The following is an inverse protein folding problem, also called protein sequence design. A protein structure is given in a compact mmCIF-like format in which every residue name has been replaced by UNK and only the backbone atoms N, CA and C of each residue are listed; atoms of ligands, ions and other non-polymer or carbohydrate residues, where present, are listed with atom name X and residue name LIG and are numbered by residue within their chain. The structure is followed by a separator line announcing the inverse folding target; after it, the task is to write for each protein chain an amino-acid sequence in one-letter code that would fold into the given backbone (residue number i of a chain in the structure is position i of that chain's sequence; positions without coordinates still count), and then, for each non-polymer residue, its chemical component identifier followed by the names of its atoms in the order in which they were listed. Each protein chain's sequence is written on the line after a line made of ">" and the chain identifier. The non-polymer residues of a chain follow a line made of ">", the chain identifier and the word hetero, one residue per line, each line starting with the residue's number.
data_IF_606645504940
#
_entry.id   IF_606645504940
#
_cell.length_a   1.000
_cell.length_b   1.000
_cell.length_c   1.000
_cell.angle_alpha   90.00
_cell.angle_beta   90.00
_cell.angle_gamma   90.00
#
_symmetry.space_group_name_H-M   'P 1'
#
loop_
_entity.id
_entity.type
_entity.pdbx_description
1 polymer ?
#
# COMPACT_ATOMS: atom_id res chain seq x y z
N UNK A 1 10.69 -15.92 -2.53
CA UNK A 1 9.31 -15.14 -3.52
C UNK A 1 9.62 -13.76 -3.91
N UNK A 2 9.70 -13.67 -5.24
CA UNK A 2 9.86 -12.58 -6.39
C UNK A 2 8.22 -12.17 -6.35
N UNK A 3 7.47 -10.92 -6.01
CA UNK A 3 7.03 -9.86 -6.98
C UNK A 3 7.52 -9.06 -7.71
N UNK A 4 6.36 -9.00 -9.10
CA UNK A 4 6.85 -7.65 -10.19
C UNK A 4 5.76 -7.62 -10.19
N UNK A 5 5.64 -6.53 -10.23
CA UNK A 5 4.37 -5.36 -11.05
C UNK A 5 4.40 -5.05 -12.14
N UNK A 6 3.65 -5.36 -13.16
CA UNK A 6 3.65 -4.86 -14.88
C UNK A 6 2.42 -4.41 -15.28
N UNK A 7 1.94 -3.98 -16.11
CA UNK A 7 1.12 -2.90 -16.53
C UNK A 7 0.28 -4.29 -17.87
N UNK A 8 1.56 -4.65 -18.71
CA UNK A 8 1.54 -5.27 -19.48
C UNK A 8 1.39 -6.97 -19.52
N UNK A 9 0.41 -7.22 -19.80
CA UNK A 9 0.57 -9.15 -19.71
C UNK A 9 1.76 -9.30 -20.10
N UNK A 10 2.85 -10.05 -18.75
CA UNK A 10 4.16 -10.92 -19.35
C UNK A 10 3.93 -12.21 -19.29
N UNK A 11 4.74 -13.14 -20.33
CA UNK A 11 4.86 -14.46 -20.39
C UNK A 11 5.42 -14.94 -19.11
N UNK A 12 5.56 -16.32 -19.13
CA UNK A 12 6.33 -16.50 -18.12
C UNK A 12 7.97 -16.98 -18.14
N UNK A 13 7.74 -17.18 -19.73
CA UNK A 13 9.01 -16.91 -19.74
C UNK A 13 10.19 -15.93 -20.24
N UNK A 14 9.39 -14.57 -20.13
CA UNK A 14 10.01 -13.25 -20.30
C UNK A 14 10.22 -12.85 -18.55
N UNK A 15 9.39 -13.71 -17.53
CA UNK A 15 9.61 -13.37 -16.56
C UNK A 15 10.46 -13.80 -15.66
N UNK A 16 11.21 -15.02 -16.05
CA UNK A 16 12.02 -16.08 -15.98
C UNK A 16 13.31 -14.92 -16.80
N UNK A 17 12.97 -14.50 -18.20
CA UNK A 17 14.43 -14.26 -18.35
C UNK A 17 14.89 -13.00 -17.43
N UNK A 18 13.91 -12.07 -17.32
CA UNK A 18 14.44 -10.39 -16.36
C UNK A 18 14.61 -10.92 -15.16
N UNK A 19 14.27 -12.27 -14.50
CA UNK A 19 14.68 -12.68 -12.95
C UNK A 19 16.33 -13.27 -13.29
N UNK A 20 16.71 -13.90 -14.41
CA UNK A 20 17.86 -14.12 -14.74
C UNK A 20 18.50 -13.09 -14.83
N UNK A 21 18.06 -12.16 -15.67
CA UNK A 21 19.30 -11.10 -15.57
C UNK A 21 19.02 -9.97 -14.37
N UNK A 22 18.60 -10.09 -13.79
CA UNK A 22 18.06 -9.32 -12.34
C UNK A 22 19.31 -9.89 -11.83
N UNK A 23 19.31 -11.05 -11.31
CA UNK A 23 20.04 -11.80 -10.26
C UNK A 23 21.24 -12.84 -10.97
N UNK A 24 21.62 -12.69 -11.95
CA UNK A 24 22.74 -13.27 -12.97
C UNK A 24 24.19 -13.12 -12.35
N UNK A 25 24.37 -12.06 -11.10
CA UNK A 25 25.89 -11.40 -11.25
C UNK A 25 25.78 -11.87 -9.87
N UNK A 26 24.77 -12.55 -8.85
CA UNK A 26 25.32 -12.23 -7.11
C UNK A 26 24.88 -13.73 -6.73
N UNK A 27 23.98 -14.83 -7.11
CA UNK A 27 23.47 -15.89 -6.45
C UNK A 27 23.31 -16.85 -7.53
N UNK A 28 24.13 -18.02 -7.43
CA UNK A 28 24.15 -19.35 -7.76
C UNK A 28 23.31 -19.79 -9.14
N UNK A 29 22.43 -20.98 -9.07
CA UNK A 29 21.65 -21.56 -10.14
C UNK A 29 20.50 -21.45 -9.18
N UNK A 30 19.44 -20.68 -10.06
CA UNK A 30 18.20 -20.00 -9.46
C UNK A 30 17.35 -21.13 -10.01
N UNK A 31 16.67 -22.01 -8.88
CA UNK A 31 15.62 -22.55 -9.53
C UNK A 31 14.22 -22.31 -9.52
N UNK A 32 13.47 -22.69 -10.59
CA UNK A 32 12.01 -21.92 -10.49
C UNK A 32 11.14 -22.83 -10.66
N UNK A 33 10.41 -23.01 -9.23
CA UNK A 33 9.49 -23.49 -9.10
C UNK A 33 8.26 -23.19 -10.50
N UNK A 34 7.52 -24.26 -10.64
CA UNK A 34 6.87 -24.33 -11.67
C UNK A 34 5.17 -23.12 -11.85
N UNK A 35 5.08 -22.67 -10.91
CA UNK A 35 3.76 -21.69 -10.46
C UNK A 35 4.30 -20.44 -10.55
N UNK A 36 3.64 -19.69 -11.55
CA UNK A 36 3.24 -18.54 -11.69
C UNK A 36 2.29 -17.93 -11.65
N UNK A 37 1.94 -17.28 -10.03
CA UNK A 37 0.31 -16.67 -9.88
C UNK A 37 0.80 -15.64 -10.41
N UNK A 38 -0.45 -14.56 -11.10
CA UNK A 38 -0.91 -13.23 -11.61
C UNK A 38 -2.24 -12.81 -10.71
N UNK A 39 -1.97 -11.63 -10.01
CA UNK A 39 -2.73 -11.17 -9.22
C UNK A 39 -3.16 -9.80 -9.96
N UNK A 40 -4.23 -9.41 -10.19
CA UNK A 40 -5.15 -8.21 -10.89
C UNK A 40 -4.93 -7.24 -9.86
N UNK A 41 -3.87 -6.15 -9.67
CA UNK A 41 -4.05 -5.26 -8.81
C UNK A 41 -4.92 -4.21 -9.16
N UNK A 42 -5.93 -4.02 -8.46
CA UNK A 42 -7.41 -3.51 -8.33
C UNK A 42 -7.52 -2.58 -7.28
N UNK A 43 -6.15 -1.16 -7.24
CA UNK A 43 -6.72 -0.21 -6.33
C UNK A 43 -7.67 0.47 -6.21
N UNK A 44 -8.69 0.37 -4.63
CA UNK A 44 -10.11 0.75 -4.38
C UNK A 44 -9.86 1.38 -3.38
N UNK A 45 -11.14 2.62 -2.88
CA UNK A 45 -11.57 3.19 -1.53
C UNK A 45 -12.93 2.97 -2.01
N UNK A 46 -13.48 2.29 -0.82
CA UNK A 46 -14.97 2.09 -0.87
C UNK A 46 -15.52 3.58 0.38
N UNK A 47 -16.71 3.84 -0.64
CA UNK A 47 -17.44 4.40 0.55
C UNK A 47 -18.47 3.93 1.30
N UNK A 48 -18.67 4.66 2.37
CA UNK A 48 -19.77 4.31 3.12
C UNK A 48 -20.77 3.46 2.84
N UNK A 49 -21.18 2.46 3.78
CA UNK A 49 -22.33 1.06 3.15
C UNK A 49 -23.17 1.39 4.83
N UNK A 50 -24.26 1.34 4.56
CA UNK A 50 -25.37 0.94 5.94
C UNK A 50 -24.97 0.31 6.43
N UNK A 51 -25.06 -1.21 5.37
CA UNK A 51 -25.43 -2.31 6.13
C UNK A 51 -24.33 -3.18 5.86
N UNK A 52 -23.41 -2.34 5.75
CA UNK A 52 -21.59 -3.39 6.04
C UNK A 52 -20.65 -2.65 6.40
N UNK A 53 -19.26 -2.69 7.52
CA UNK A 53 -18.44 -2.44 7.82
C UNK A 53 -17.20 -2.67 6.98
N UNK A 54 -16.54 -1.77 6.19
CA UNK A 54 -15.41 -2.60 5.42
C UNK A 54 -14.65 -2.03 6.45
N UNK A 55 -12.92 -3.68 6.18
CA UNK A 55 -11.87 -3.40 6.70
C UNK A 55 -10.79 -3.72 6.02
N UNK A 56 -9.43 -3.07 6.12
CA UNK A 56 -8.31 -3.95 5.56
C UNK A 56 -8.96 -3.21 3.93
N UNK A 57 -8.22 -4.40 3.03
CA UNK A 57 -9.03 -4.45 1.96
C UNK A 57 -10.02 -4.41 1.15
N UNK A 58 -11.17 -4.62 2.30
CA UNK A 58 -12.31 -4.41 1.42
C UNK A 58 -13.25 -2.72 1.53
N UNK A 59 -12.49 -2.10 2.57
CA UNK A 59 -12.78 -0.88 2.72
C UNK A 59 -11.66 -0.05 1.87
N UNK A 60 -10.51 -0.45 1.63
CA UNK A 60 -9.63 0.24 0.51
C UNK A 60 -8.11 -1.01 0.18
N UNK A 61 -7.99 -0.99 -1.17
CA UNK A 61 -7.21 -1.72 -1.41
C UNK A 61 -5.98 -0.58 -2.42
N UNK A 62 -4.78 -0.83 -1.56
CA UNK A 62 -3.72 0.28 -1.62
C UNK A 62 -3.18 -0.25 -2.68
N UNK A 63 -1.95 0.58 -3.88
CA UNK A 63 -1.00 -0.13 -4.38
C UNK A 63 0.29 -0.92 -3.37
N UNK A 64 0.79 -2.15 -3.91
CA UNK A 64 1.55 -2.63 -3.27
C UNK A 64 3.26 -1.89 -3.07
N UNK A 65 3.32 -0.93 -3.61
CA UNK A 65 4.48 -0.53 -3.38
C UNK A 65 4.97 -0.19 -2.35
N UNK A 66 4.38 0.29 -0.92
CA UNK A 66 4.54 0.05 0.38
C UNK A 66 4.31 -1.13 1.11
N UNK A 67 3.95 -2.09 0.72
CA UNK A 67 3.93 -3.27 1.66
C UNK A 67 2.73 -2.68 2.97
N UNK A 68 2.21 -1.62 3.01
CA UNK A 68 1.11 -0.98 3.83
C UNK A 68 0.14 -1.89 4.31
N UNK A 69 -0.97 -2.92 3.49
CA UNK A 69 -1.86 -3.39 3.44
C UNK A 69 -2.36 -4.23 4.49
N UNK A 70 -1.24 -4.95 5.02
CA UNK A 70 -1.53 -5.65 6.52
C UNK A 70 -1.65 -4.66 7.33
N UNK A 71 -0.90 -3.57 7.83
CA UNK A 71 -0.68 -2.79 8.77
C UNK A 71 -2.47 -1.59 8.79
N UNK A 72 -2.48 -1.62 7.50
CA UNK A 72 -3.62 -0.77 7.71
C UNK A 72 -4.56 -1.56 7.91
N UNK A 73 -4.79 -2.94 7.75
CA UNK A 73 -5.94 -3.60 8.14
C UNK A 73 -6.29 -3.78 9.66
N UNK A 74 -4.83 -4.06 10.29
CA UNK A 74 -4.60 -4.00 11.86
C UNK A 74 -5.35 -2.90 12.47
N UNK A 75 -4.62 -1.97 11.76
CA UNK A 75 -5.28 -0.18 12.54
C UNK A 75 -6.71 -0.25 12.26
N UNK A 76 -7.31 -0.99 11.06
CA UNK A 76 -8.67 -0.55 10.66
C UNK A 76 -9.21 -1.86 12.27
N UNK A 77 -9.23 -2.98 12.34
CA UNK A 77 -9.36 -4.14 13.21
C UNK A 77 -9.39 -2.80 14.85
N UNK A 78 -8.22 -2.47 15.07
CA UNK A 78 -8.13 -1.85 16.57
C UNK A 78 -8.76 -1.12 16.52
N UNK A 79 -9.34 -0.04 15.74
CA UNK A 79 -10.27 1.36 15.99
C UNK A 79 -11.30 0.83 16.08
N UNK A 80 -12.14 -0.29 14.99
CA UNK A 80 -13.10 -1.18 15.43
C UNK A 80 -13.79 -1.04 16.62
N UNK A 81 -12.08 -1.97 18.02
CA UNK A 81 -12.85 -2.43 18.59
C UNK A 81 -12.61 -1.55 19.89
N UNK A 82 -12.23 -0.38 19.69
CA UNK A 82 -12.01 0.84 20.39
C UNK A 82 -13.24 1.67 20.48
N UNK A 83 -14.42 1.24 18.98
CA UNK A 83 -15.12 2.19 19.01
C UNK A 83 -16.15 1.44 19.26
N UNK A 84 -15.84 -0.12 19.00
CA UNK A 84 -17.32 -0.77 19.81
C UNK A 84 -17.34 -0.76 21.34
N UNK A 85 -16.20 -0.91 22.10
CA UNK A 85 -15.98 -0.04 23.59
C UNK A 85 -17.05 1.17 24.03
N UNK A 86 -17.23 2.01 23.10
CA UNK A 86 -17.41 3.25 23.51
C UNK A 86 -19.24 3.25 22.77
N UNK A 87 -19.52 2.64 21.40
CA UNK A 87 -20.70 2.70 20.42
C UNK A 87 -20.82 1.11 20.86
N UNK A 88 -22.54 0.25 20.56
CA UNK A 88 -22.78 -0.82 20.77
C UNK A 88 -22.72 -0.55 18.89
N UNK A 89 -22.02 -1.96 18.49
CA UNK A 89 -22.51 -2.71 16.92
C UNK A 89 -23.62 -2.17 16.52
N UNK A 90 -25.24 -2.48 17.42
CA UNK A 90 -26.40 -2.24 16.88
C UNK A 90 -27.00 -1.07 17.16
N UNK A 91 -25.88 0.18 17.19
CA UNK A 91 -26.16 1.81 17.12
C UNK A 91 -26.53 2.70 15.86
N UNK A 92 -27.13 2.94 15.31
CA UNK A 92 -27.55 3.12 14.35
C UNK A 92 -26.53 4.09 13.60
N UNK A 93 -25.75 4.57 13.62
CA UNK A 93 -24.86 5.58 13.43
C UNK A 93 -23.37 4.99 13.08
N UNK A 94 -23.16 3.73 13.74
CA UNK A 94 -21.79 3.40 14.15
C UNK A 94 -20.97 3.15 12.80
N UNK A 95 -21.20 2.95 11.55
CA UNK A 95 -21.09 2.27 10.53
C UNK A 95 -20.29 4.03 9.80
N UNK A 96 -21.49 4.96 9.87
CA UNK A 96 -20.87 5.59 9.54
C UNK A 96 -19.76 6.92 10.39
N UNK A 97 -19.85 6.88 12.17
CA UNK A 97 -18.59 7.10 12.75
C UNK A 97 -17.41 6.44 12.61
N UNK A 98 -17.59 5.12 12.64
CA UNK A 98 -16.46 4.47 12.16
C UNK A 98 -15.89 4.89 11.00
N UNK A 99 -16.45 4.98 9.92
CA UNK A 99 -16.14 5.65 8.15
C UNK A 99 -15.46 6.67 8.37
N UNK A 100 -16.06 7.86 9.21
CA UNK A 100 -15.44 9.48 9.04
C UNK A 100 -14.05 9.23 9.95
N UNK A 101 -14.02 8.30 10.88
CA UNK A 101 -12.80 8.33 11.69
C UNK A 101 -11.61 7.56 10.98
N UNK A 102 -11.96 6.75 9.29
CA UNK A 102 -10.98 5.84 9.19
C UNK A 102 -10.65 6.48 7.56
N UNK A 103 -11.50 7.70 7.19
CA UNK A 103 -11.65 7.69 6.08
C UNK A 103 -10.35 8.74 5.33
N UNK A 104 -10.53 9.78 6.47
CA UNK A 104 -8.97 10.50 6.33
C UNK A 104 -7.64 9.76 6.00
N UNK A 105 -7.51 8.78 7.00
CA UNK A 105 -6.16 8.07 6.92
C UNK A 105 -6.25 7.46 5.40
N UNK A 106 -7.41 6.70 5.41
CA UNK A 106 -7.26 5.25 4.41
C UNK A 106 -7.00 5.96 3.12
N UNK A 107 -7.66 7.38 2.62
CA UNK A 107 -7.42 8.16 1.28
C UNK A 107 -5.40 9.13 1.64
N UNK A 108 -5.47 9.55 2.79
CA UNK A 108 -4.04 9.89 2.63
C UNK A 108 -3.46 8.27 1.78
N UNK A 109 -2.87 7.60 2.21
CA UNK A 109 -2.18 6.29 1.98
C UNK A 109 -2.74 5.84 0.82
N UNK A 110 -3.93 6.09 0.52
CA UNK A 110 -4.67 5.76 -0.84
C UNK A 110 -4.08 6.59 -1.97
N UNK A 111 -3.99 7.93 -1.66
CA UNK A 111 -3.32 8.92 -2.81
C UNK A 111 -1.99 8.92 -2.40
N UNK A 112 -1.21 9.09 -1.48
CA UNK A 112 0.44 8.72 -1.53
C UNK A 112 0.58 7.56 -2.32
N UNK A 113 0.44 6.37 -2.18
CA UNK A 113 0.68 4.89 -2.75
C UNK A 113 0.27 5.18 -4.28
N UNK A 114 -0.73 5.80 -4.78
CA UNK A 114 -1.09 6.02 -6.06
C UNK A 114 -0.32 7.02 -6.58
N UNK A 115 0.23 8.11 -5.70
CA UNK A 115 1.54 9.09 -6.27
C UNK A 115 3.32 8.35 -6.40
N UNK A 116 3.30 7.75 -5.74
CA UNK A 116 4.32 6.89 -6.08
C UNK A 116 4.37 6.07 -6.95
N UNK A 117 3.36 5.17 -7.02
CA UNK A 117 3.30 4.37 -8.20
C UNK A 117 3.41 4.74 -9.67
N UNK A 118 2.69 6.11 -9.75
CA UNK A 118 2.68 6.97 -11.26
C UNK A 118 4.06 7.44 -11.34
N UNK A 119 4.73 8.08 -10.11
CA UNK A 119 5.84 8.58 -10.54
C UNK A 119 6.59 7.34 -10.76
N UNK A 120 6.97 6.23 -10.38
CA UNK A 120 7.80 5.02 -10.61
C UNK A 120 7.23 4.15 -12.34
N UNK A 121 6.06 4.38 -12.68
CA UNK A 121 5.76 4.23 -13.95
C UNK A 121 5.82 5.00 -14.63
N UNK A 122 5.85 5.82 -14.71
CA UNK A 122 5.61 7.03 -15.98
C UNK A 122 7.32 8.08 -15.53
N UNK A 123 8.04 7.17 -16.11
CA UNK A 123 9.92 7.49 -16.29
C UNK A 123 9.67 8.68 -17.27
N UNK A 124 9.58 9.68 -16.70
CA UNK A 124 10.02 10.85 -17.85
C UNK A 124 11.00 11.96 -16.85
N UNK A 125 11.54 12.61 -17.84
CA UNK A 125 12.74 13.91 -16.38
C UNK A 125 11.76 14.22 -15.49
N UNK A 126 10.74 14.64 -15.77
CA UNK A 126 9.93 15.72 -14.63
C UNK A 126 9.93 14.60 -13.53
N UNK A 127 9.30 13.54 -13.71
CA UNK A 127 9.34 12.33 -12.44
C UNK A 127 10.30 12.24 -12.08
N UNK A 128 11.50 11.75 -12.96
CA UNK A 128 13.04 11.39 -12.33
C UNK A 128 13.54 12.44 -11.37
N UNK A 129 13.10 13.56 -11.45
CA UNK A 129 14.02 14.89 -10.92
C UNK A 129 12.52 14.68 -9.10
N UNK A 130 11.12 14.91 -9.04
CA UNK A 130 10.69 14.62 -8.17
C UNK A 130 11.15 13.68 -7.62
N UNK A 131 11.13 12.33 -7.94
CA UNK A 131 11.80 11.30 -7.06
C UNK A 131 13.33 11.68 -6.31
N UNK A 132 14.21 11.83 -7.18
CA UNK A 132 15.26 12.17 -6.64
C UNK A 132 15.22 13.20 -5.33
N UNK A 133 14.62 14.66 -6.02
CA UNK A 133 14.21 15.33 -5.21
C UNK A 133 13.88 15.29 -3.47
N UNK A 134 12.69 13.94 -3.73
CA UNK A 134 12.04 13.22 -2.46
C UNK A 134 13.00 12.54 -1.44
N UNK A 135 14.17 12.00 -2.38
CA UNK A 135 14.81 11.64 -1.79
C UNK A 135 16.45 11.95 -1.29
N UNK A 136 16.57 13.46 -1.54
CA UNK A 136 17.63 14.32 -1.36
C UNK A 136 16.71 14.79 0.20
N UNK A 137 15.38 15.22 0.07
CA UNK A 137 14.55 15.57 1.19
C UNK A 137 14.71 14.68 2.59
N UNK A 138 14.44 13.39 2.24
CA UNK A 138 14.26 12.07 3.09
C UNK A 138 15.92 11.98 4.02
N UNK A 139 16.93 12.16 3.23
CA UNK A 139 17.98 12.10 3.41
C UNK A 139 18.75 12.97 4.30
N UNK A 140 18.66 14.27 4.03
CA UNK A 140 19.31 15.17 4.44
C UNK A 140 18.10 16.02 5.94
N UNK A 141 16.95 15.49 5.74
CA UNK A 141 16.01 16.03 7.01
C UNK A 141 15.58 15.13 7.59
N UNK A 142 16.15 14.84 9.33
CA UNK A 142 15.97 14.22 9.84
C UNK A 142 14.60 13.99 10.30
N UNK A 143 14.03 15.19 10.62
CA UNK A 143 12.30 15.19 10.72
C UNK A 143 11.56 14.66 9.88
N UNK A 144 11.84 15.18 8.51
CA UNK A 144 11.11 14.18 7.35
C UNK A 144 11.08 12.88 7.64
N UNK A 145 12.46 12.33 7.68
CA UNK A 145 12.75 11.04 7.80
C UNK A 145 12.38 10.30 8.70
N UNK A 146 12.00 10.87 10.24
CA UNK A 146 11.49 10.42 11.30
C UNK A 146 10.04 10.23 11.31
N UNK A 147 9.34 11.07 10.23
CA UNK A 147 8.29 11.13 9.90
C UNK A 147 7.76 9.84 9.26
N UNK A 148 8.34 9.85 8.37
CA UNK A 148 7.97 9.11 7.21
C UNK A 148 8.09 7.52 7.80
N UNK A 149 9.41 7.41 8.76
CA UNK A 149 9.78 6.15 9.18
C UNK A 149 8.33 5.60 9.99
N UNK A 150 8.17 6.49 11.01
CA UNK A 150 7.48 6.41 12.42
C UNK A 150 5.68 6.12 11.12
N UNK A 151 5.46 6.91 10.34
CA UNK A 151 4.16 6.85 9.04
C UNK A 151 4.51 4.84 8.65
N UNK A 152 5.23 4.62 7.72
CA UNK A 152 5.73 3.78 7.29
C UNK A 152 5.76 2.49 8.19
N UNK A 153 6.10 2.66 9.47
CA UNK A 153 5.81 1.72 10.30
C UNK A 153 4.36 1.30 11.28
N UNK A 154 3.35 2.45 10.97
CA UNK A 154 2.29 2.16 11.22
C UNK A 154 1.90 3.04 12.93
N UNK A 155 3.27 3.80 13.33
CA UNK A 155 3.49 4.10 14.74
C UNK A 155 2.78 5.38 15.01
N UNK A 156 2.89 6.11 14.05
CA UNK A 156 1.29 7.17 14.05
C UNK A 156 0.10 7.27 14.45
N UNK A 157 -0.11 7.70 15.42
CA UNK A 157 -1.75 7.79 15.95
C UNK A 157 -1.59 9.75 15.71
N UNK A 158 -2.20 9.57 14.08
CA UNK A 158 -2.90 10.32 14.07
C UNK A 158 -4.52 10.72 14.77
N UNK A 159 -4.31 10.79 15.88
CA UNK A 159 -5.39 10.99 16.96
C UNK A 159 -6.23 9.96 16.90
#
# INVERSE_FOLDING_TARGET
>A
TFIYSTKNEISSRQIQSLIKKKFKESHGQLYFEKSIYKFPITPHLRKNNKDFIYLGDSLKSIHPVAGQGWNLGIKDIQKLIMMSRVYPLSYKYFNSIYYSNRIFESTLYFSFTSILNYLYENRNPINAKIIKVGYYSLSNFQLLRDLFIKQAMGRTNLI
#
